data_IF_919922696787
#
_entry.id   IF_919922696787
#
_cell.length_a   1.000
_cell.length_b   1.000
_cell.length_c   1.000
_cell.angle_alpha   90.00
_cell.angle_beta   90.00
_cell.angle_gamma   90.00
#
_symmetry.space_group_name_H-M   'P 1'
#
loop_
_entity.id
_entity.type
_entity.pdbx_description
1 polymer ?
#
# COMPACT_ATOMS: atom_id res chain seq x y z
N UNK A 1 7.42 -13.56 -23.30
CA UNK A 1 7.13 -12.21 -23.36
C UNK A 1 5.57 -12.29 -21.87
N UNK A 2 6.10 -12.32 -21.24
CA UNK A 2 4.43 -11.99 -19.65
C UNK A 2 3.76 -11.14 -20.49
N UNK A 3 2.34 -11.10 -20.55
CA UNK A 3 1.52 -10.70 -20.84
C UNK A 3 1.55 -10.11 -19.26
N UNK A 4 1.74 -9.01 -18.75
CA UNK A 4 1.69 -8.44 -17.33
C UNK A 4 0.16 -8.08 -17.28
N UNK A 5 -1.16 -8.66 -16.59
CA UNK A 5 -2.33 -8.00 -16.64
C UNK A 5 -2.46 -6.95 -15.77
N UNK A 6 -2.68 -5.76 -16.19
CA UNK A 6 -2.54 -4.38 -15.51
C UNK A 6 -4.04 -4.94 -14.93
N UNK A 7 -4.25 -5.07 -13.78
CA UNK A 7 -5.24 -5.63 -12.88
C UNK A 7 -5.33 -3.59 -12.38
N UNK A 8 -6.88 -3.57 -12.96
CA UNK A 8 -7.10 -2.27 -12.48
C UNK A 8 -7.76 -2.21 -10.81
N UNK A 9 -6.93 -2.35 -10.03
CA UNK A 9 -7.04 -2.25 -8.63
C UNK A 9 -7.54 -0.82 -8.00
N UNK A 10 -7.51 0.26 -8.97
CA UNK A 10 -8.68 1.61 -8.70
C UNK A 10 -7.54 2.10 -7.86
N UNK A 11 -6.17 2.17 -7.83
CA UNK A 11 -5.46 3.25 -7.50
C UNK A 11 -4.23 3.62 -8.53
N UNK A 12 -4.22 4.95 -8.61
CA UNK A 12 -3.43 5.40 -9.94
C UNK A 12 -2.21 5.39 -9.82
N UNK A 13 -1.24 5.09 -10.51
CA UNK A 13 0.00 5.36 -10.60
C UNK A 13 0.23 6.97 -11.42
N UNK A 14 1.73 7.41 -10.26
CA UNK A 14 1.78 8.72 -10.66
C UNK A 14 3.60 8.90 -10.89
N UNK A 15 3.56 9.69 -11.50
CA UNK A 15 5.15 9.80 -12.24
C UNK A 15 6.01 11.24 -11.54
N UNK A 16 5.05 11.89 -10.65
CA UNK A 16 5.49 12.77 -9.43
C UNK A 16 4.58 13.01 -8.53
N UNK A 17 5.25 12.86 -7.37
CA UNK A 17 4.41 13.06 -5.72
C UNK A 17 3.85 14.28 -5.56
N UNK A 18 4.25 15.30 -6.42
CA UNK A 18 3.50 16.84 -6.73
C UNK A 18 2.74 16.84 -7.16
N UNK A 19 2.46 15.50 -8.52
CA UNK A 19 1.31 15.42 -8.88
C UNK A 19 0.41 14.61 -8.36
N UNK A 20 0.78 13.73 -7.90
CA UNK A 20 -0.29 12.63 -6.94
C UNK A 20 -0.90 13.41 -5.98
N UNK A 21 -0.42 14.31 -5.21
CA UNK A 21 -1.39 15.60 -4.17
C UNK A 21 -1.61 15.71 -4.73
N UNK A 22 -1.86 17.13 -5.93
CA UNK A 22 -2.46 18.05 -6.55
C UNK A 22 -3.65 17.14 -7.17
N UNK A 23 -3.34 16.23 -7.85
CA UNK A 23 -5.03 15.26 -8.19
C UNK A 23 -5.64 15.06 -7.23
N UNK A 24 -5.18 14.38 -6.32
CA UNK A 24 -5.81 13.52 -5.03
C UNK A 24 -6.60 14.79 -4.18
N UNK A 25 -6.06 15.99 -4.07
CA UNK A 25 -5.93 17.01 -3.00
C UNK A 25 -6.29 17.91 -3.49
N UNK A 26 -6.36 18.51 -4.90
CA UNK A 26 -6.67 19.66 -5.15
C UNK A 26 -5.07 20.48 -5.55
N UNK A 27 -5.16 21.26 -6.30
CA UNK A 27 -3.60 22.13 -6.88
C UNK A 27 -3.62 22.88 -5.54
N UNK A 28 -4.16 23.56 -4.77
CA UNK A 28 -3.49 24.49 -3.57
C UNK A 28 -3.19 23.56 -2.46
N UNK A 29 -3.19 22.46 -2.76
CA UNK A 29 -2.43 21.33 -1.53
C UNK A 29 -1.16 21.74 -1.38
N UNK A 30 -0.15 21.72 -0.57
CA UNK A 30 1.46 21.71 0.12
C UNK A 30 1.38 20.86 1.00
N UNK A 31 2.76 20.47 0.52
CA UNK A 31 3.28 19.65 1.38
C UNK A 31 3.86 20.66 2.67
N UNK A 32 3.82 19.74 3.85
CA UNK A 32 4.15 20.74 4.87
C UNK A 32 5.28 19.94 5.51
N UNK A 33 5.62 19.60 7.10
CA UNK A 33 6.46 19.18 7.69
C UNK A 33 6.49 17.48 7.29
N UNK A 34 7.50 17.16 7.49
CA UNK A 34 7.97 15.64 7.39
C UNK A 34 8.36 15.27 8.17
N UNK A 35 8.04 13.71 8.83
CA UNK A 35 8.59 13.46 10.05
C UNK A 35 9.26 11.75 9.58
N UNK A 36 10.30 11.32 9.98
CA UNK A 36 10.45 9.92 9.94
C UNK A 36 9.70 8.96 10.78
N UNK A 37 8.79 7.85 10.44
CA UNK A 37 8.73 6.58 11.27
C UNK A 37 9.80 5.99 10.92
N UNK A 38 9.94 4.93 12.62
CA UNK A 38 11.08 4.57 12.78
C UNK A 38 10.48 3.48 12.06
N UNK A 39 11.58 2.02 12.36
CA UNK A 39 10.87 0.46 11.74
C UNK A 39 10.99 0.38 10.30
N UNK A 40 10.72 -0.84 10.10
CA UNK A 40 11.09 -1.56 8.98
C UNK A 40 12.58 -1.02 8.05
N UNK A 41 13.18 -2.43 7.46
CA UNK A 41 14.88 -2.59 6.93
C UNK A 41 14.65 -2.11 5.41
N UNK A 42 13.34 -2.42 4.72
CA UNK A 42 13.37 -2.28 3.16
C UNK A 42 13.18 -0.85 2.77
N UNK A 43 11.86 -0.44 3.90
CA UNK A 43 11.29 1.01 2.83
C UNK A 43 11.48 2.17 4.18
N UNK A 44 11.80 3.21 3.45
CA UNK A 44 11.88 4.43 4.30
C UNK A 44 10.45 5.36 4.84
N UNK A 45 9.92 4.91 6.13
CA UNK A 45 8.50 5.52 6.06
C UNK A 45 9.07 7.28 6.54
N UNK A 46 7.63 8.02 6.31
CA UNK A 46 7.23 9.33 6.82
C UNK A 46 6.07 9.34 7.10
N UNK A 47 5.68 10.22 8.14
CA UNK A 47 4.29 10.93 8.38
C UNK A 47 4.81 12.54 7.22
N UNK A 48 4.11 12.67 6.66
CA UNK A 48 3.62 14.08 5.95
C UNK A 48 2.38 14.80 6.25
N UNK A 49 2.42 15.81 6.75
CA UNK A 49 1.21 16.65 6.84
C UNK A 49 1.18 17.50 6.19
N UNK A 50 -0.30 17.75 5.58
CA UNK A 50 -0.59 18.64 4.51
C UNK A 50 -0.88 20.21 4.79
N UNK A 51 -1.30 21.05 3.95
CA UNK A 51 -1.29 22.04 4.13
C UNK A 51 -3.25 22.67 4.68
N UNK A 52 -3.56 21.43 4.16
CA UNK A 52 -5.19 21.30 4.88
C UNK A 52 -5.25 20.28 6.34
N UNK A 53 -3.98 20.30 7.02
CA UNK A 53 -4.18 19.62 8.40
C UNK A 53 -3.97 18.24 8.55
N UNK A 54 -4.20 17.15 7.26
CA UNK A 54 -4.12 16.18 6.97
C UNK A 54 -2.82 15.50 7.42
N UNK A 55 -2.33 14.35 7.47
CA UNK A 55 -1.54 13.51 7.20
C UNK A 55 -1.27 12.27 7.04
N UNK A 56 -0.25 12.31 5.96
CA UNK A 56 -0.17 11.38 4.87
C UNK A 56 1.06 9.92 5.76
N UNK A 57 0.94 8.67 5.72
CA UNK A 57 1.40 7.83 5.78
C UNK A 57 2.51 7.44 4.23
N UNK A 58 3.90 7.84 4.38
CA UNK A 58 4.11 7.49 3.10
C UNK A 58 5.43 6.37 3.37
N UNK A 59 5.44 5.62 2.23
CA UNK A 59 7.17 4.24 1.97
C UNK A 59 7.87 4.86 0.71
N UNK A 60 8.69 4.90 1.02
CA UNK A 60 9.83 5.53 -0.41
C UNK A 60 11.03 4.42 -0.35
N UNK A 61 11.29 4.08 -1.71
CA UNK A 61 12.47 3.35 -1.86
C UNK A 61 13.22 3.92 -3.24
N UNK A 62 14.64 2.84 -3.65
CA UNK A 62 14.83 3.44 -4.88
C UNK A 62 13.67 3.23 -6.16
N UNK A 63 13.89 4.38 -6.82
CA UNK A 63 13.10 4.32 -7.78
C UNK A 63 12.61 2.71 -8.79
N UNK A 64 13.45 2.01 -9.11
CA UNK A 64 13.61 0.66 -9.66
C UNK A 64 12.74 -0.59 -9.07
N UNK A 65 12.47 -0.09 -7.24
CA UNK A 65 11.68 -0.67 -6.55
C UNK A 65 9.75 -0.48 -6.74
N UNK A 66 9.35 0.50 -7.38
CA UNK A 66 8.39 0.85 -7.12
C UNK A 66 6.67 -0.62 -7.52
N UNK A 67 7.88 -1.45 -8.01
CA UNK A 67 7.01 -3.31 -8.23
C UNK A 67 6.62 -3.35 -7.00
N UNK A 68 7.85 -3.10 -5.59
CA UNK A 68 7.22 -3.85 -4.69
C UNK A 68 6.05 -2.91 -3.84
N UNK A 69 5.99 -1.56 -4.64
CA UNK A 69 4.74 -1.15 -4.15
C UNK A 69 3.45 -1.19 -4.62
N UNK A 70 3.85 -1.74 -6.10
CA UNK A 70 2.68 -2.16 -6.80
C UNK A 70 1.92 -3.37 -6.13
N UNK A 71 2.69 -4.23 -5.80
CA UNK A 71 2.37 -5.79 -4.82
C UNK A 71 1.94 -5.74 -3.93
N UNK A 72 2.55 -4.42 -2.72
CA UNK A 72 1.71 -3.96 -1.84
C UNK A 72 0.02 -3.81 -2.19
N UNK A 73 0.49 -2.82 -2.87
CA UNK A 73 -1.05 -2.13 -3.23
C UNK A 73 -2.16 -3.12 -3.34
N UNK A 74 -1.77 -4.24 -4.69
CA UNK A 74 -2.70 -5.20 -4.84
C UNK A 74 -2.89 -6.25 -3.24
N UNK A 75 -2.52 -6.67 -3.04
CA UNK A 75 -2.34 -7.10 -1.32
C UNK A 75 -2.93 -6.66 -0.49
N UNK A 76 -3.31 -5.24 -0.29
CA UNK A 76 -4.09 -5.08 0.32
C UNK A 76 -5.77 -4.43 -0.38
N UNK A 77 -5.35 -4.16 -1.68
CA UNK A 77 -6.73 -3.91 -2.43
C UNK A 77 -7.32 -5.67 -2.05
N UNK A 78 -6.77 -6.87 -2.53
CA UNK A 78 -7.70 -8.15 -2.16
C UNK A 78 -7.92 -8.47 -0.99
N UNK A 79 -6.80 -8.04 -0.16
CA UNK A 79 -7.50 -8.29 1.09
C UNK A 79 -8.70 -7.42 2.22
N UNK A 80 -9.34 -6.09 1.09
CA UNK A 80 -9.90 -5.17 1.36
C UNK A 80 -11.70 -5.61 0.46
N UNK A 81 -10.96 -6.47 -0.78
CA UNK A 81 -12.53 -7.14 -0.99
C UNK A 81 -13.26 -8.16 -0.23
N UNK A 82 -12.56 -9.12 0.62
CA UNK A 82 -12.89 -9.61 2.04
C UNK A 82 -14.29 -9.19 2.48
N UNK A 83 -13.99 -7.39 2.86
CA UNK A 83 -14.51 -7.30 3.83
C UNK A 83 -14.77 -7.74 5.28
N UNK A 84 -13.70 -8.20 5.51
CA UNK A 84 -13.41 -9.28 6.67
C UNK A 84 -12.64 -8.33 8.15
N UNK A 85 -11.54 -7.72 7.23
CA UNK A 85 -10.52 -6.78 8.49
C UNK A 85 -9.92 -5.59 7.45
N UNK A 86 -10.18 -4.55 8.05
CA UNK A 86 -9.94 -2.87 7.66
C UNK A 86 -8.50 -2.95 7.08
N UNK A 87 -8.35 -2.80 6.17
CA UNK A 87 -7.19 -1.96 5.61
C UNK A 87 -6.79 -0.50 5.43
N UNK A 88 -5.42 0.10 4.97
CA UNK A 88 -5.32 1.09 4.96
C UNK A 88 -5.59 1.20 3.43
N UNK A 89 -6.65 2.38 3.42
CA UNK A 89 -6.94 2.73 1.85
C UNK A 89 -6.15 3.47 0.99
N UNK A 90 -5.10 2.92 0.41
CA UNK A 90 -4.62 3.21 -0.69
C UNK A 90 -4.39 4.27 -1.48
N UNK A 91 -3.86 6.21 -1.83
CA UNK A 91 -4.26 6.67 -2.07
C UNK A 91 -3.77 6.72 -3.61
N UNK A 92 -2.05 6.40 -3.41
CA UNK A 92 -1.09 6.26 -4.49
C UNK A 92 -0.15 5.54 -4.32
N UNK A 93 0.54 5.28 -5.35
CA UNK A 93 1.88 5.22 -5.85
C UNK A 93 2.46 5.11 -6.76
N UNK A 94 4.02 4.97 -7.04
CA UNK A 94 4.50 6.09 -8.31
C UNK A 94 5.73 6.05 -7.74
N UNK A 95 6.52 7.05 -8.93
CA UNK A 95 7.88 7.34 -8.71
C UNK A 95 7.93 8.93 -9.28
N UNK A 96 8.70 9.58 -8.37
CA UNK A 96 9.41 11.00 -8.71
C UNK A 96 10.74 11.09 -9.25
N UNK A 97 11.12 11.95 -9.86
CA UNK A 97 12.23 12.19 -10.46
C UNK A 97 12.60 13.60 -10.62
N UNK A 98 11.95 14.48 -9.31
CA UNK A 98 12.30 15.73 -8.68
C UNK A 98 13.51 15.83 -8.30
N UNK A 99 14.09 14.90 -7.99
CA UNK A 99 15.54 14.72 -7.32
C UNK A 99 16.51 13.82 -8.26
N UNK A 100 17.89 13.94 -7.97
CA UNK A 100 18.92 13.82 -9.43
C UNK A 100 18.60 12.07 -9.09
N UNK A 101 18.40 11.49 -8.16
CA UNK A 101 18.10 9.90 -8.00
C UNK A 101 16.91 9.34 -8.21
N UNK A 102 16.05 10.39 -8.04
CA UNK A 102 14.82 9.60 -8.29
C UNK A 102 14.22 9.04 -7.03
N UNK A 103 12.82 8.38 -6.70
CA UNK A 103 12.55 7.39 -6.00
C UNK A 103 11.10 6.90 -6.19
N UNK A 104 11.05 5.85 -5.61
CA UNK A 104 9.59 5.46 -5.65
C UNK A 104 8.58 5.60 -4.40
N UNK A 105 7.26 5.60 -4.46
CA UNK A 105 6.75 6.29 -3.51
C UNK A 105 5.15 5.58 -3.27
N UNK A 106 4.58 5.13 -2.41
CA UNK A 106 3.32 4.57 -1.78
C UNK A 106 2.47 5.46 -0.70
N UNK A 107 1.48 5.87 -0.67
CA UNK A 107 1.09 6.59 0.28
C UNK A 107 -0.49 5.99 0.52
N UNK A 108 -1.23 6.65 1.85
CA UNK A 108 -2.19 6.33 2.32
C UNK A 108 -2.23 7.64 3.64
N UNK A 109 -3.90 7.23 3.73
CA UNK A 109 -3.97 8.51 4.88
C UNK A 109 -3.13 7.84 6.24
N UNK A 110 -2.47 8.46 7.05
CA UNK A 110 -1.80 8.04 8.91
C UNK A 110 -2.61 7.43 9.59
N UNK A 111 -2.54 6.59 10.36
CA UNK A 111 -3.35 5.65 10.77
C UNK A 111 -2.62 5.72 12.40
N UNK A 112 -3.34 7.14 13.15
CA UNK A 112 -3.23 7.29 14.96
C UNK A 112 -2.85 5.88 15.63
N UNK A 113 -1.90 5.54 16.16
CA UNK A 113 -2.14 4.28 17.20
C UNK A 113 -2.82 4.73 18.36
N UNK A 114 -4.12 3.69 18.63
CA UNK A 114 -4.94 4.24 19.82
C UNK A 114 -4.42 2.66 20.71
N UNK A 115 -4.64 3.05 21.77
CA UNK A 115 -4.56 2.11 22.98
C UNK A 115 -4.95 0.95 22.89
N UNK A 116 -4.49 -0.37 23.20
CA UNK A 116 -4.70 -1.51 23.00
C UNK A 116 -5.83 -1.94 24.30
N UNK A 117 -7.14 -2.25 23.70
CA UNK A 117 -8.28 -2.53 24.62
C UNK A 117 -8.36 -3.82 24.85
N UNK A 118 -9.18 -4.62 25.91
CA UNK A 118 -8.42 -5.78 26.58
C UNK A 118 -9.00 -7.13 25.20
N UNK A 119 -10.34 -6.56 24.68
CA UNK A 119 -11.04 -7.56 23.43
C UNK A 119 -10.32 -7.29 22.50
N UNK A 120 -9.11 -6.73 22.21
CA UNK A 120 -8.56 -6.72 20.78
C UNK A 120 -8.20 -7.67 20.09
N UNK A 121 -6.91 -8.52 21.04
CA UNK A 121 -6.63 -9.78 20.17
C UNK A 121 -7.74 -10.77 20.25
N UNK A 122 -9.13 -10.61 21.02
CA UNK A 122 -10.03 -11.58 20.35
C UNK A 122 -10.43 -11.02 18.98
N UNK A 123 -10.91 -9.99 19.26
CA UNK A 123 -11.65 -8.95 17.46
C UNK A 123 -10.46 -9.44 16.38
N UNK A 124 -9.09 -9.17 16.38
CA UNK A 124 -8.22 -9.57 15.22
C UNK A 124 -8.29 -10.68 15.06
N UNK A 125 -8.29 -11.60 16.07
CA UNK A 125 -7.84 -13.11 15.58
C UNK A 125 -9.50 -13.64 14.87
N UNK A 126 -10.75 -13.44 15.25
CA UNK A 126 -11.55 -13.58 14.57
C UNK A 126 -11.58 -12.63 13.41
N UNK A 127 -11.39 -11.64 13.22
CA UNK A 127 -11.47 -10.88 11.66
C UNK A 127 -10.10 -11.49 10.66
N UNK A 128 -9.46 -12.06 11.48
CA UNK A 128 -8.03 -12.63 10.76
C UNK A 128 -8.71 -14.10 10.05
N UNK A 129 -9.55 -14.76 11.24
CA UNK A 129 -9.67 -15.88 11.05
C UNK A 129 -10.85 -15.84 9.60
N UNK A 130 -11.42 -15.03 9.51
CA UNK A 130 -12.59 -14.58 8.65
C UNK A 130 -12.10 -14.11 7.25
N UNK A 131 -10.95 -13.48 7.46
CA UNK A 131 -10.22 -13.16 5.96
C UNK A 131 -9.89 -14.07 5.01
N UNK A 132 -9.29 -15.48 6.54
CA UNK A 132 -8.45 -16.59 5.67
C UNK A 132 -9.62 -17.85 5.63
N UNK A 133 -11.02 -17.47 5.21
CA UNK A 133 -12.01 -18.52 5.56
C UNK A 133 -13.05 -17.61 3.71
N UNK A 134 -12.57 -16.42 3.53
CA UNK A 134 -13.48 -15.60 3.14
C UNK A 134 -13.25 -16.29 1.71
N UNK A 135 -14.04 -16.48 0.62
CA UNK A 135 -14.25 -16.96 -0.76
C UNK A 135 -13.69 -16.06 -1.50
N UNK A 136 -12.69 -16.44 -1.93
CA UNK A 136 -11.91 -15.74 -3.07
C UNK A 136 -12.06 -16.37 -3.99
N UNK A 137 -12.79 -16.58 -4.60
CA UNK A 137 -13.39 -17.66 -5.95
C UNK A 137 -13.23 -16.60 -7.38
N UNK A 138 -13.70 -15.20 -6.99
CA UNK A 138 -13.41 -13.84 -7.97
C UNK A 138 -11.96 -13.39 -8.22
N UNK A 139 -10.96 -13.76 -7.20
CA UNK A 139 -9.66 -12.96 -7.03
C UNK A 139 -8.92 -14.02 -7.24
N UNK A 140 -8.82 -15.53 -7.17
CA UNK A 140 -8.56 -16.52 -7.12
C UNK A 140 -8.43 -17.30 -8.41
N UNK A 141 -8.29 -17.26 -9.62
CA UNK A 141 -8.30 -18.21 -10.82
C UNK A 141 -7.50 -20.01 -10.22
N UNK A 142 -8.65 -20.34 -10.76
CA UNK A 142 -8.01 -21.98 -10.88
C UNK A 142 -8.26 -23.21 -9.02
N UNK A 143 -8.88 -22.36 -7.58
CA UNK A 143 -8.32 -23.12 -6.93
C UNK A 143 -7.37 -22.77 -6.38
N UNK A 144 -6.52 -22.02 -6.66
CA UNK A 144 -5.38 -22.19 -6.30
C UNK A 144 -5.43 -20.93 -4.40
N UNK A 145 -4.27 -21.31 -4.31
CA UNK A 145 -4.14 -20.16 -2.72
C UNK A 145 -3.08 -19.46 -2.65
N UNK A 146 -3.38 -18.11 -2.03
CA UNK A 146 -2.45 -16.90 -1.69
C UNK A 146 -3.07 -16.30 -2.65
N UNK A 147 -2.14 -14.84 -3.12
CA UNK A 147 -2.52 -13.98 -3.87
C UNK A 147 -2.10 -13.90 -5.34
N UNK A 148 -3.53 -12.83 -6.39
CA UNK A 148 -3.58 -13.27 -7.75
C UNK A 148 -1.44 -12.97 -8.25
N UNK A 149 -0.72 -12.70 -7.73
CA UNK A 149 0.53 -12.54 -8.57
C UNK A 149 1.58 -12.65 -7.53
N UNK A 150 3.57 -13.03 -7.91
CA UNK A 150 4.16 -13.10 -6.93
C UNK A 150 3.86 -12.16 -6.60
N UNK A 151 5.00 -12.03 -5.02
CA UNK A 151 4.89 -11.61 -3.82
C UNK A 151 6.48 -10.95 -3.39
N UNK A 152 6.49 -10.76 -2.66
CA UNK A 152 7.94 -10.18 -1.85
C UNK A 152 7.70 -10.26 -0.39
N UNK A 153 8.82 -11.28 -0.05
CA UNK A 153 9.20 -11.66 1.55
C UNK A 153 10.38 -10.87 1.31
N UNK A 154 10.21 -9.64 1.96
CA UNK A 154 11.84 -8.55 2.07
C UNK A 154 11.76 -7.77 0.57
N UNK A 155 13.18 -8.42 0.14
CA UNK A 155 13.99 -7.89 -0.96
C UNK A 155 14.00 -9.63 -1.62
N UNK A 156 13.58 -10.69 -1.21
CA UNK A 156 12.93 -11.70 -1.95
C UNK A 156 11.85 -11.63 -2.47
N UNK A 157 11.80 -12.19 -3.93
CA UNK A 157 10.65 -12.22 -4.51
C UNK A 157 9.84 -13.99 -4.28
N UNK A 158 8.77 -13.94 -4.29
CA UNK A 158 8.07 -14.97 -3.97
C UNK A 158 7.17 -15.44 -5.07
N UNK A 159 7.51 -16.19 -6.05
CA UNK A 159 7.16 -17.40 -6.85
C UNK A 159 5.81 -17.44 -6.41
N UNK A 160 4.69 -17.11 -6.73
CA UNK A 160 3.03 -17.96 -6.45
C UNK A 160 2.97 -19.22 -7.52
N UNK A 161 3.57 -20.63 -6.82
CA UNK A 161 3.41 -21.21 -7.58
C UNK A 161 2.03 -21.85 -7.67
N UNK A 162 1.13 -21.46 -6.60
CA UNK A 162 -0.23 -22.03 -6.59
C UNK A 162 -0.61 -22.66 -7.92
#
# INVERSE_FOLDING_TARGET
MEKHIEMNIGVPKFNSLAGALAEIFGSDIRLGQSFRIPGGDINKAYGMQLSNGKILFMKTNEKQKVDLFLSEAINLWAISLTNTINTPKLLAYGTDDSEEIGYSFFFFFYIEFGDIKDEFWNVFAEKLASMHKADTGSLVKNGKFGFLQDNFIGRTKQINLA
#
